data_IF_954350148970
#
_entry.id   IF_954350148970
#
_cell.length_a   1.000
_cell.length_b   1.000
_cell.length_c   1.000
_cell.angle_alpha   90.00
_cell.angle_beta   90.00
_cell.angle_gamma   90.00
#
_symmetry.space_group_name_H-M   'P 1'
#
loop_
_entity.id
_entity.type
_entity.pdbx_description
1 polymer ?
#
# COMPACT_ATOMS: atom_id res chain seq x y z
N UNK A 1 -7.34 -15.80 28.13
CA UNK A 1 -5.81 -15.76 28.12
C UNK A 1 -4.36 -15.57 29.13
N UNK A 2 -3.57 -16.62 29.18
CA UNK A 2 -2.84 -16.83 30.13
C UNK A 2 -1.65 -15.18 30.36
N UNK A 3 -1.04 -15.24 31.51
CA UNK A 3 -0.51 -13.90 31.82
C UNK A 3 1.05 -14.33 30.44
N UNK A 4 1.06 -15.41 30.49
CA UNK A 4 2.22 -15.72 29.67
C UNK A 4 2.10 -15.29 28.32
N UNK A 5 0.91 -15.58 27.86
CA UNK A 5 0.41 -14.81 26.60
C UNK A 5 1.03 -13.40 26.02
N UNK A 6 0.43 -12.66 27.19
CA UNK A 6 0.57 -11.37 27.36
C UNK A 6 2.37 -10.75 27.47
N UNK A 7 2.99 -11.86 28.45
CA UNK A 7 4.47 -11.21 28.37
C UNK A 7 4.95 -11.73 27.10
N UNK A 8 4.62 -12.40 26.11
CA UNK A 8 5.31 -12.87 24.87
C UNK A 8 5.27 -12.10 23.65
N UNK A 9 3.78 -11.52 24.11
CA UNK A 9 3.05 -10.50 22.92
C UNK A 9 3.64 -9.05 23.23
N UNK A 10 4.06 -8.68 24.70
CA UNK A 10 4.62 -7.41 25.01
C UNK A 10 6.49 -7.29 24.64
N UNK A 11 6.73 -8.89 24.71
CA UNK A 11 8.24 -8.88 24.37
C UNK A 11 8.42 -8.59 22.63
N UNK A 12 7.13 -9.24 21.81
CA UNK A 12 7.24 -9.14 20.67
C UNK A 12 7.10 -7.90 20.31
N UNK A 13 6.18 -7.23 20.56
CA UNK A 13 6.16 -5.57 20.30
C UNK A 13 7.40 -4.45 20.74
N UNK A 14 7.49 -5.33 22.06
CA UNK A 14 9.20 -4.69 22.11
C UNK A 14 10.47 -4.40 21.33
N UNK A 15 10.58 -5.90 20.76
CA UNK A 15 11.70 -6.27 19.51
C UNK A 15 10.98 -5.45 18.38
N UNK A 16 10.22 -5.44 17.89
CA UNK A 16 9.15 -4.33 16.53
C UNK A 16 9.64 -2.68 16.80
N UNK A 17 9.04 -2.30 18.02
CA UNK A 17 9.26 -0.71 18.36
C UNK A 17 10.75 -0.58 18.64
N UNK A 18 12.12 -1.16 18.94
CA UNK A 18 13.25 -1.43 19.23
C UNK A 18 13.84 -1.08 17.51
N UNK A 19 13.36 -2.16 16.60
CA UNK A 19 13.93 -2.38 15.46
C UNK A 19 13.28 -1.24 14.31
N UNK A 20 11.90 -0.61 14.34
CA UNK A 20 10.91 0.01 13.90
C UNK A 20 11.90 1.11 12.88
N UNK A 21 12.53 2.29 13.91
CA UNK A 21 13.35 3.48 13.84
C UNK A 21 14.47 3.07 12.54
N UNK A 22 15.09 1.59 12.81
CA UNK A 22 15.96 1.62 11.70
C UNK A 22 15.55 0.55 10.48
N UNK A 23 14.56 0.42 10.59
CA UNK A 23 13.72 -0.24 9.18
C UNK A 23 14.50 -1.34 8.23
N UNK A 24 14.06 -1.50 7.25
CA UNK A 24 14.49 -2.46 6.39
C UNK A 24 14.88 -3.72 6.54
N UNK A 25 16.24 -4.37 6.47
CA UNK A 25 16.70 -5.84 6.89
C UNK A 25 16.74 -5.78 8.56
N UNK A 26 17.45 -4.15 9.25
CA UNK A 26 17.40 -4.84 10.67
C UNK A 26 15.86 -5.11 11.29
N UNK A 27 14.75 -4.44 10.22
CA UNK A 27 13.66 -5.00 11.06
C UNK A 27 12.90 -6.54 11.21
N UNK A 28 13.63 -7.07 10.29
CA UNK A 28 13.30 -8.56 10.14
C UNK A 28 14.58 -9.25 10.64
N UNK A 29 15.27 -9.02 10.73
CA UNK A 29 16.80 -9.70 11.69
C UNK A 29 16.63 -9.61 12.75
N UNK A 30 16.08 -8.31 13.57
CA UNK A 30 16.28 -8.10 14.92
C UNK A 30 14.29 -8.96 15.54
N UNK A 31 13.37 -8.68 14.67
CA UNK A 31 12.72 -9.29 15.00
C UNK A 31 12.62 -11.38 15.07
N UNK A 32 13.35 -11.58 14.01
CA UNK A 32 14.23 -12.70 14.34
C UNK A 32 14.62 -13.31 15.32
N UNK A 33 15.59 -12.36 16.09
CA UNK A 33 15.85 -12.45 17.36
C UNK A 33 15.21 -12.58 18.21
N UNK A 34 13.95 -11.99 18.31
CA UNK A 34 12.82 -11.54 19.14
C UNK A 34 12.68 -13.11 19.05
N UNK A 35 11.70 -13.66 17.97
CA UNK A 35 11.44 -15.02 18.10
C UNK A 35 11.87 -16.47 18.67
N UNK A 36 13.77 -16.21 18.03
CA UNK A 36 14.16 -16.86 19.00
C UNK A 36 14.70 -16.90 20.28
N UNK A 37 14.41 -15.78 20.74
CA UNK A 37 14.18 -15.81 22.41
C UNK A 37 13.43 -16.31 22.99
N UNK A 38 11.72 -16.12 22.02
CA UNK A 38 10.82 -16.77 22.51
C UNK A 38 10.74 -18.29 22.58
N UNK A 39 11.26 -18.64 21.61
CA UNK A 39 11.11 -19.98 21.23
C UNK A 39 12.24 -20.78 22.52
N UNK A 40 13.15 -20.35 22.04
CA UNK A 40 14.81 -21.01 23.07
C UNK A 40 14.60 -20.37 24.69
N UNK A 41 13.37 -19.63 25.48
CA UNK A 41 13.26 -19.10 26.31
C UNK A 41 12.65 -19.79 27.79
N UNK A 42 13.40 -19.56 28.80
CA UNK A 42 13.26 -20.34 30.35
C UNK A 42 11.47 -20.67 30.32
N UNK A 43 11.17 -22.17 30.62
CA UNK A 43 9.53 -21.89 30.61
C UNK A 43 9.51 -21.53 32.38
N UNK A 44 8.48 -21.40 31.96
CA UNK A 44 6.73 -21.20 31.62
C UNK A 44 6.36 -20.04 30.66
N UNK A 45 7.67 -18.92 30.69
CA UNK A 45 7.57 -17.68 29.84
C UNK A 45 7.97 -17.65 29.02
N UNK A 46 8.23 -18.55 28.31
CA UNK A 46 9.19 -18.98 26.86
C UNK A 46 9.48 -20.23 26.60
N UNK A 47 10.12 -20.52 25.35
CA UNK A 47 10.11 -21.97 24.74
C UNK A 47 8.42 -22.30 24.20
N UNK A 48 8.05 -21.86 23.58
CA UNK A 48 7.19 -21.84 22.36
C UNK A 48 7.56 -23.11 21.17
N UNK A 49 6.81 -23.94 21.18
CA UNK A 49 7.41 -24.70 20.16
C UNK A 49 7.42 -24.13 18.56
N UNK A 50 8.08 -24.09 18.01
CA UNK A 50 8.43 -23.50 16.72
C UNK A 50 6.78 -23.49 16.02
N UNK A 51 6.03 -23.03 15.50
CA UNK A 51 5.03 -23.37 14.50
C UNK A 51 5.54 -23.45 13.09
N UNK A 52 4.33 -24.08 12.25
CA UNK A 52 4.50 -24.29 10.91
C UNK A 52 5.03 -22.74 10.25
N UNK A 53 6.05 -22.16 9.25
CA UNK A 53 6.31 -21.82 8.72
C UNK A 53 5.33 -21.27 7.80
N UNK A 54 4.66 -20.00 7.13
CA UNK A 54 3.25 -19.75 6.78
C UNK A 54 3.73 -19.42 5.01
N UNK A 55 3.99 -20.81 4.91
CA UNK A 55 4.89 -20.62 3.30
C UNK A 55 4.07 -20.16 2.62
N UNK A 56 2.57 -20.32 2.27
CA UNK A 56 1.52 -19.79 1.37
C UNK A 56 1.57 -18.28 1.49
N UNK A 57 1.71 -17.85 2.62
CA UNK A 57 1.74 -16.22 2.97
C UNK A 57 3.17 -15.51 2.40
N UNK A 58 4.33 -16.18 2.38
CA UNK A 58 5.76 -16.53 2.26
C UNK A 58 5.47 -16.12 0.50
N UNK A 59 5.03 -17.10 -0.27
CA UNK A 59 4.83 -17.37 -1.39
C UNK A 59 3.95 -16.22 -2.23
N UNK A 60 2.92 -15.69 -1.32
CA UNK A 60 2.19 -14.79 -2.08
C UNK A 60 2.30 -13.34 -1.98
N UNK A 61 3.38 -12.97 -0.93
CA UNK A 61 4.57 -11.83 -0.81
C UNK A 61 5.23 -11.96 -2.09
N UNK A 62 6.20 -13.02 -2.12
CA UNK A 62 6.99 -12.55 -3.12
C UNK A 62 6.46 -12.32 -4.60
N UNK A 63 5.29 -12.92 -5.32
CA UNK A 63 4.49 -13.19 -6.04
C UNK A 63 3.65 -11.64 -6.55
N UNK A 64 3.29 -10.84 -5.34
CA UNK A 64 2.83 -9.69 -5.31
C UNK A 64 3.91 -8.79 -5.82
N UNK A 65 5.49 -8.96 -5.08
CA UNK A 65 6.23 -8.06 -4.61
C UNK A 65 6.68 -7.93 -6.38
N UNK A 66 6.63 -8.88 -6.88
CA UNK A 66 7.32 -9.56 -8.07
C UNK A 66 6.82 -8.67 -8.96
N UNK A 67 5.35 -8.79 -9.17
CA UNK A 67 4.46 -8.38 -9.91
C UNK A 67 4.73 -6.58 -9.99
N UNK A 68 4.46 -6.40 -8.71
CA UNK A 68 4.80 -4.90 -8.30
C UNK A 68 6.17 -4.15 -9.19
N UNK A 69 7.22 -4.94 -8.64
CA UNK A 69 8.60 -4.34 -9.38
C UNK A 69 8.67 -4.65 -10.85
N UNK A 70 8.21 -5.43 -11.47
CA UNK A 70 8.16 -5.23 -13.23
C UNK A 70 7.40 -4.31 -13.37
N UNK A 71 6.16 -3.97 -13.03
CA UNK A 71 5.45 -2.58 -13.17
C UNK A 71 6.10 -1.63 -13.04
N UNK A 72 6.73 -1.48 -11.76
CA UNK A 72 7.61 -0.40 -11.88
C UNK A 72 8.81 0.05 -12.77
N UNK A 73 9.77 -1.25 -13.12
CA UNK A 73 10.47 -1.45 -13.68
C UNK A 73 10.27 -1.29 -15.58
N UNK A 74 9.20 -1.74 -15.46
CA UNK A 74 8.62 -1.75 -17.17
C UNK A 74 7.84 -0.02 -17.50
N UNK A 75 7.82 0.95 -16.31
CA UNK A 75 7.59 2.10 -16.56
C UNK A 75 5.98 2.57 -16.50
N UNK A 76 5.23 0.80 -15.84
CA UNK A 76 3.58 1.64 -16.03
C UNK A 76 3.68 1.71 -15.15
N UNK A 77 3.91 2.07 -13.78
CA UNK A 77 4.01 2.77 -12.76
C UNK A 77 3.94 4.32 -13.24
N UNK A 78 4.79 4.97 -14.07
CA UNK A 78 4.72 6.13 -14.19
C UNK A 78 3.63 6.46 -15.55
N UNK A 79 2.87 5.80 -15.79
CA UNK A 79 1.75 6.02 -16.62
C UNK A 79 0.99 6.18 -15.91
N UNK A 80 0.40 5.19 -14.87
CA UNK A 80 -0.41 6.02 -13.76
C UNK A 80 -0.27 6.90 -13.24
N UNK A 81 0.82 7.53 -12.85
CA UNK A 81 1.82 8.33 -12.16
C UNK A 81 0.63 10.05 -13.22
N UNK A 82 1.21 9.97 -14.38
CA UNK A 82 0.89 10.63 -15.06
C UNK A 82 -0.52 10.90 -15.54
N UNK A 83 -1.67 10.52 -15.27
CA UNK A 83 -2.76 9.73 -15.23
C UNK A 83 -3.15 10.64 -13.84
N UNK A 84 -2.51 10.31 -12.43
CA UNK A 84 -2.92 11.29 -11.17
C UNK A 84 -2.55 12.80 -11.50
N UNK A 85 -1.59 12.80 -11.80
CA UNK A 85 -0.76 14.25 -12.25
C UNK A 85 -1.80 15.25 -13.25
N UNK A 86 -2.31 14.54 -14.23
CA UNK A 86 -3.31 14.93 -14.90
C UNK A 86 -4.49 15.34 -14.09
N UNK A 87 -4.83 14.39 -13.54
CA UNK A 87 -6.06 14.60 -12.29
C UNK A 87 -6.34 16.09 -11.77
N UNK A 88 -5.16 15.70 -10.72
CA UNK A 88 -4.46 17.30 -9.99
C UNK A 88 -4.54 18.36 -10.27
N UNK A 89 -3.82 18.83 -11.80
CA UNK A 89 -3.44 19.79 -11.64
C UNK A 89 -4.70 20.39 -12.75
N UNK A 90 -5.62 18.93 -13.52
CA UNK A 90 -7.28 20.02 -13.82
C UNK A 90 -8.17 20.12 -12.42
N UNK A 91 -7.71 20.51 -11.55
CA UNK A 91 -8.73 21.01 -10.16
C UNK A 91 -8.17 21.23 -9.21
N UNK A 92 -6.92 21.94 -9.52
CA UNK A 92 -5.90 22.58 -8.17
C UNK A 92 -6.64 22.65 -7.40
N UNK A 93 -7.19 23.61 -7.18
CA UNK A 93 -8.34 24.41 -5.99
C UNK A 93 -8.76 23.43 -4.76
N UNK A 94 -8.73 21.24 -5.45
CA UNK A 94 -8.99 20.86 -4.01
C UNK A 94 -8.50 19.78 -4.03
N UNK A 95 -7.18 20.68 -4.25
CA UNK A 95 -5.85 19.15 -3.99
C UNK A 95 -5.66 18.45 -2.77
N UNK A 96 -6.33 19.87 -2.17
CA UNK A 96 -6.33 18.99 -0.78
C UNK A 96 -7.44 17.62 -0.20
N UNK A 97 -8.37 17.43 -1.37
CA UNK A 97 -8.83 16.44 -0.96
C UNK A 97 -8.86 15.16 -2.53
N UNK A 98 -8.46 16.13 -3.34
CA UNK A 98 -7.94 14.87 -4.79
C UNK A 98 -6.59 14.51 -4.62
N UNK A 99 -5.82 15.34 -4.03
CA UNK A 99 -4.38 14.12 -3.48
C UNK A 99 -4.75 13.01 -2.90
N UNK A 100 -4.79 12.99 -1.44
CA UNK A 100 -5.38 12.02 -1.03
C UNK A 100 -5.99 10.75 -1.74
N UNK A 101 -7.08 10.59 -2.46
CA UNK A 101 -8.02 10.05 -3.16
C UNK A 101 -7.32 9.36 -4.54
N UNK A 102 -6.47 10.33 -4.98
CA UNK A 102 -5.27 9.67 -6.24
C UNK A 102 -4.19 8.66 -4.91
N UNK A 103 -4.01 9.12 -4.16
CA UNK A 103 -3.22 8.46 -3.33
C UNK A 103 -3.43 7.34 -3.11
N UNK A 104 -4.78 6.89 -2.52
CA UNK A 104 -5.21 6.07 -2.32
C UNK A 104 -5.56 5.28 -3.23
N UNK A 105 -6.18 5.91 -4.14
CA UNK A 105 -6.71 4.71 -5.07
C UNK A 105 -5.49 4.48 -5.59
N UNK A 106 -4.49 5.00 -6.08
CA UNK A 106 -2.94 4.46 -6.75
C UNK A 106 -2.29 3.20 -5.71
N UNK A 107 -2.72 3.22 -3.77
CA UNK A 107 -2.18 2.21 -3.49
C UNK A 107 -2.85 0.91 -3.62
N UNK A 108 -4.29 1.19 -3.57
CA UNK A 108 -4.99 0.23 -3.65
C UNK A 108 -4.80 -0.76 -4.94
N UNK A 109 -4.30 -0.17 -5.51
CA UNK A 109 -3.97 -0.96 -7.17
C UNK A 109 -2.58 -1.58 -7.26
N UNK A 110 -1.63 -0.38 -6.82
CA UNK A 110 -0.86 -1.13 -6.47
C UNK A 110 0.02 -2.06 -5.35
N UNK A 111 -1.33 -1.89 -4.40
CA UNK A 111 -0.89 -2.92 -3.08
C UNK A 111 0.13 -2.25 -1.80
N UNK A 112 1.01 -0.92 -2.38
CA UNK A 112 1.95 -0.57 -1.87
C UNK A 112 1.93 0.40 -1.69
N UNK A 113 1.81 0.56 0.04
CA UNK A 113 2.00 2.71 0.22
C UNK A 113 3.86 3.14 -0.43
N UNK A 114 4.63 2.95 -1.04
CA UNK A 114 5.62 3.80 -1.47
C UNK A 114 5.45 4.32 -2.74
N UNK A 115 4.16 3.91 -3.71
CA UNK A 115 3.77 5.46 -4.60
C UNK A 115 3.34 6.70 -3.94
N UNK A 116 3.29 7.01 -3.23
CA UNK A 116 2.97 8.12 -2.59
C UNK A 116 4.69 9.05 -2.59
N UNK A 117 5.71 8.35 -2.56
CA UNK A 117 6.74 9.29 -2.78
C UNK A 117 6.82 9.80 -3.77
N UNK A 118 6.56 9.03 -4.89
CA UNK A 118 6.31 9.50 -6.46
C UNK A 118 5.39 10.70 -6.70
N UNK A 119 4.51 10.95 -5.56
CA UNK A 119 3.18 11.50 -6.34
C UNK A 119 3.38 13.08 -5.01
N UNK A 120 4.34 13.10 -3.92
CA UNK A 120 4.50 13.88 -3.33
C UNK A 120 5.38 15.33 -3.91
N UNK A 121 6.21 15.10 -5.15
CA UNK A 121 6.71 16.18 -5.67
C UNK A 121 5.06 16.90 -6.32
N UNK A 122 4.59 15.97 -7.52
CA UNK A 122 3.71 16.05 -7.90
C UNK A 122 2.44 17.20 -7.03
N UNK A 123 1.93 17.16 -5.90
CA UNK A 123 1.32 17.37 -4.50
C UNK A 123 1.70 19.13 -4.78
N UNK A 124 2.66 18.67 -4.23
CA UNK A 124 3.83 19.92 -3.88
C UNK A 124 3.59 21.18 -4.57
N UNK A 125 4.00 20.82 -6.01
CA UNK A 125 3.75 21.74 -7.39
C UNK A 125 2.77 22.09 -7.67
N UNK A 126 1.51 21.45 -7.42
CA UNK A 126 0.07 22.18 -7.43
C UNK A 126 -0.25 22.39 -6.36
N UNK A 127 -0.06 22.39 -5.35
CA UNK A 127 -0.50 22.81 -4.07
C UNK A 127 0.16 24.52 -4.04
N UNK A 128 1.99 24.57 -4.16
CA UNK A 128 2.54 25.72 -4.48
C UNK A 128 2.05 26.89 -4.96
N UNK A 129 1.67 26.39 -6.41
CA UNK A 129 1.34 27.24 -7.61
C UNK A 129 -0.59 27.66 -7.43
N UNK A 130 -1.26 26.85 -6.56
CA UNK A 130 -2.19 27.06 -6.14
C UNK A 130 -2.42 28.07 -5.12
N UNK A 131 -1.54 28.13 -4.40
CA UNK A 131 -1.18 29.23 -3.11
C UNK A 131 -1.99 28.33 -1.78
N UNK A 132 -2.24 27.13 -2.56
CA UNK A 132 -2.46 26.02 -0.73
C UNK A 132 -1.49 25.85 -0.50
N UNK A 133 -1.81 25.34 1.11
CA UNK A 133 -0.64 25.19 2.02
C UNK A 133 -0.08 23.60 1.90
N UNK A 134 0.56 23.21 1.43
CA UNK A 134 1.92 21.81 0.53
C UNK A 134 1.36 21.03 1.82
N UNK A 135 1.64 20.93 3.15
CA UNK A 135 1.77 20.48 4.05
C UNK A 135 0.17 19.65 4.48
N UNK A 136 -0.78 20.30 4.04
CA UNK A 136 -2.30 19.92 4.29
C UNK A 136 -2.66 18.72 2.92
N UNK A 137 -2.12 18.51 1.46
CA UNK A 137 -2.66 17.26 0.62
C UNK A 137 -1.21 16.47 1.48
N UNK A 138 0.07 17.12 1.47
CA UNK A 138 0.69 15.89 1.05
C UNK A 138 0.98 15.30 2.52
N UNK A 139 0.09 15.70 4.10
CA UNK A 139 0.36 15.16 5.13
C UNK A 139 -0.81 13.95 5.42
N UNK A 140 -1.70 14.07 4.53
CA UNK A 140 -3.07 13.28 4.40
C UNK A 140 -2.86 12.42 3.15
N UNK A 141 -2.41 12.66 1.99
CA UNK A 141 -1.36 11.80 1.60
C UNK A 141 -0.71 10.84 1.56
N UNK A 142 0.10 10.72 2.56
CA UNK A 142 1.06 10.02 3.55
C UNK A 142 -0.06 9.02 4.21
N UNK A 143 -0.83 9.47 4.90
CA UNK A 143 -1.33 8.91 5.37
C UNK A 143 -2.84 8.01 4.56
N UNK A 144 -3.27 8.59 3.69
CA UNK A 144 -3.94 8.10 2.57
C UNK A 144 -3.09 6.35 2.32
N UNK A 145 -1.77 6.73 1.59
CA UNK A 145 -1.20 5.40 1.61
C UNK A 145 -0.81 4.73 2.21
N UNK A 146 -0.79 4.44 3.53
CA UNK A 146 -0.95 3.44 4.55
C UNK A 146 -2.26 2.63 4.22
N UNK A 147 -3.45 3.59 4.54
CA UNK A 147 -4.94 3.07 4.44
C UNK A 147 -4.93 2.72 3.15
N UNK A 148 -4.10 2.84 2.04
CA UNK A 148 -4.63 2.20 0.65
C UNK A 148 -4.02 0.67 0.44
N UNK A 149 -2.81 0.51 1.45
CA UNK A 149 -2.38 -0.80 1.98
C UNK A 149 -3.63 -2.16 2.22
N UNK A 150 -4.29 -1.18 3.51
CA UNK A 150 -5.21 -2.58 3.81
C UNK A 150 -6.53 -2.14 3.38
N UNK A 151 -6.99 -2.00 1.80
CA UNK A 151 -8.17 -1.32 1.11
C UNK A 151 -7.14 -2.36 -0.39
N UNK A 152 -6.44 -2.53 -0.30
CA UNK A 152 -5.72 -3.51 -1.43
C UNK A 152 -5.77 -5.28 -1.64
N UNK A 153 -6.59 -5.55 -2.86
CA UNK A 153 -6.79 -6.75 -3.04
C UNK A 153 -5.89 -7.68 -3.14
N UNK A 154 -4.41 -6.95 -3.79
CA UNK A 154 -2.91 -7.34 -3.92
C UNK A 154 -2.03 -7.07 -2.78
N UNK A 155 -2.60 -6.39 -1.81
CA UNK A 155 -1.48 -6.12 -0.49
C UNK A 155 -1.43 -7.12 0.40
N UNK A 156 0.00 -7.10 0.50
CA UNK A 156 0.33 -8.17 1.68
C UNK A 156 -0.34 -8.61 2.80
N UNK A 157 -0.52 -7.08 3.39
CA UNK A 157 -1.69 -7.21 4.92
C UNK A 157 -2.92 -8.02 3.96
N UNK A 158 -3.73 -7.84 3.32
CA UNK A 158 -5.05 -8.36 3.26
C UNK A 158 -4.84 -9.93 2.90
N UNK A 159 -3.97 -10.24 2.36
CA UNK A 159 -4.13 -11.87 2.14
C UNK A 159 -3.18 -12.29 2.80
N UNK A 160 -2.43 -11.79 3.91
CA UNK A 160 -2.38 -12.60 5.03
C UNK A 160 -3.57 -12.57 5.96
N UNK A 161 -4.27 -11.37 6.57
CA UNK A 161 -5.40 -11.68 7.12
C UNK A 161 -6.35 -12.46 6.70
N UNK A 162 -6.55 -12.78 5.10
CA UNK A 162 -7.29 -14.15 4.63
C UNK A 162 -6.83 -15.46 4.99
N UNK A 163 -5.44 -15.43 4.65
CA UNK A 163 -4.88 -16.63 5.23
C UNK A 163 -4.79 -17.26 6.47
N UNK A 164 -4.07 -16.04 7.55
CA UNK A 164 -4.73 -16.42 8.82
C UNK A 164 -6.18 -17.04 9.58
N UNK A 165 -7.73 -16.04 8.88
CA UNK A 165 -8.54 -16.40 8.77
C UNK A 165 -8.90 -17.75 8.42
N UNK A 166 -8.83 -18.28 7.55
CA UNK A 166 -8.61 -19.16 6.82
C UNK A 166 -7.99 -20.01 7.80
N UNK A 167 -7.07 -20.44 8.34
CA UNK A 167 -5.77 -21.10 8.90
C UNK A 167 -6.63 -21.58 10.51
N UNK A 168 -7.43 -20.30 10.79
CA UNK A 168 -8.53 -20.18 12.72
C UNK A 168 -9.59 -21.21 11.88
N UNK A 169 -9.92 -21.49 10.98
CA UNK A 169 -11.41 -22.05 10.47
C UNK A 169 -12.03 -21.31 10.46
N UNK A 170 -12.02 -19.94 9.71
CA UNK A 170 -12.70 -18.66 9.48
C UNK A 170 -12.68 -18.70 7.69
N UNK A 171 -13.81 -18.89 7.14
CA UNK A 171 -13.70 -18.83 5.68
C UNK A 171 -14.25 -17.76 4.92
N UNK A 172 -13.33 -16.20 5.77
CA UNK A 172 -14.08 -15.28 4.41
C UNK A 172 -13.53 -15.05 3.45
N UNK A 173 -14.16 -14.69 2.56
CA UNK A 173 -13.51 -14.12 1.13
C UNK A 173 -12.83 -12.88 1.26
N UNK A 174 -12.00 -12.45 0.11
CA UNK A 174 -11.18 -11.58 0.00
C UNK A 174 -11.76 -10.24 -0.27
N UNK A 175 -12.93 -10.25 -0.99
CA UNK A 175 -14.39 -9.16 -1.20
C UNK A 175 -14.89 -8.99 0.45
N UNK A 176 -15.44 -9.98 0.99
CA UNK A 176 -15.87 -9.59 2.62
C UNK A 176 -15.09 -8.85 3.08
N UNK A 177 -13.53 -9.08 3.25
CA UNK A 177 -12.51 -8.43 3.87
C UNK A 177 -12.65 -6.60 3.21
N UNK A 178 -12.73 -6.95 2.11
CA UNK A 178 -12.65 -5.68 1.67
C UNK A 178 -13.58 -4.69 1.20
N UNK A 179 -14.88 -5.01 1.51
CA UNK A 179 -16.13 -4.58 1.27
C UNK A 179 -16.20 -4.00 2.81
N UNK A 180 -15.70 -4.41 3.67
CA UNK A 180 -15.38 -3.50 5.13
C UNK A 180 -14.26 -2.63 5.30
N UNK A 181 -12.74 -3.21 4.85
CA UNK A 181 -11.91 -1.87 4.59
C UNK A 181 -11.72 -1.22 3.93
N UNK A 182 -12.15 -1.31 2.46
CA UNK A 182 -12.37 0.02 1.69
C UNK A 182 -13.16 0.87 2.24
N UNK A 183 -14.60 0.72 2.27
CA UNK A 183 -14.83 2.08 2.69
C UNK A 183 -14.61 2.19 4.57
N UNK A 184 -14.33 1.57 5.48
CA UNK A 184 -13.90 2.25 6.41
C UNK A 184 -12.47 3.36 6.23
N UNK A 185 -11.64 2.77 5.80
CA UNK A 185 -10.47 3.11 5.42
C UNK A 185 -10.32 4.52 4.23
N UNK A 186 -11.48 4.71 3.17
CA UNK A 186 -12.03 5.54 2.17
C UNK A 186 -12.40 7.00 2.69
N UNK A 187 -13.00 6.63 4.55
CA UNK A 187 -14.05 7.23 5.31
C UNK A 187 -12.94 8.27 6.36
N UNK A 188 -12.12 7.26 6.66
CA UNK A 188 -11.05 7.37 7.75
C UNK A 188 -9.97 8.81 6.73
N UNK A 189 -9.69 8.46 5.43
CA UNK A 189 -8.79 9.36 4.55
C UNK A 189 -9.78 10.63 4.29
N UNK A 190 -11.39 10.90 4.35
CA UNK A 190 -11.80 11.76 4.19
C UNK A 190 -12.28 12.86 5.51
N UNK A 191 -12.29 12.02 6.49
CA UNK A 191 -12.26 12.49 7.24
C UNK A 191 -10.64 13.31 8.09
N UNK A 192 -9.91 12.97 7.62
CA UNK A 192 -8.70 13.61 8.15
C UNK A 192 -8.06 14.54 6.74
N UNK A 193 -9.16 14.80 5.60
CA UNK A 193 -8.87 15.57 4.74
C UNK A 193 -9.76 16.56 5.16
N UNK A 194 -10.47 16.40 6.03
CA UNK A 194 -11.91 17.56 5.89
C UNK A 194 -11.08 18.36 7.05
N UNK A 195 -10.29 17.45 8.15
CA UNK A 195 -9.83 18.26 9.16
C UNK A 195 -8.53 19.47 8.55
N UNK A 196 -7.51 18.04 7.89
CA UNK A 196 -6.43 18.99 7.28
C UNK A 196 -6.80 20.23 6.62
N UNK A 197 -8.06 20.00 5.44
CA UNK A 197 -8.76 21.61 5.38
C UNK A 197 -8.88 22.73 5.71
N UNK A 198 -9.31 22.43 6.87
CA UNK A 198 -9.57 23.55 7.79
C UNK A 198 -8.53 23.90 8.99
N UNK A 199 -7.09 23.55 8.12
CA UNK A 199 -5.97 24.12 9.52
C UNK A 199 -5.11 24.47 8.68
N UNK A 200 -4.48 25.59 9.37
CA UNK A 200 -3.37 26.82 8.93
C UNK A 200 -4.57 27.52 8.24
N UNK A 201 -3.38 28.82 7.69
CA UNK A 201 -3.89 29.76 6.62
C UNK A 201 -3.28 29.23 5.43
N UNK A 202 -3.68 29.86 4.51
CA UNK A 202 -3.04 29.78 3.14
C UNK A 202 -1.99 30.64 2.75
N UNK A 203 -1.48 30.02 1.63
CA UNK A 203 0.15 30.41 1.63
C UNK A 203 -0.07 32.48 1.33
N UNK A 204 -1.21 32.83 0.69
CA UNK A 204 -1.48 33.98 0.11
C UNK A 204 -1.67 35.03 1.41
N UNK A 205 -2.17 34.49 2.70
CA UNK A 205 -2.50 35.18 4.02
C UNK A 205 -1.15 34.45 4.78
N UNK A 206 -0.35 34.14 4.69
CA UNK A 206 0.38 33.94 5.89
C UNK A 206 1.44 34.83 5.40
N UNK A 207 2.16 35.48 6.14
CA UNK A 207 2.92 36.86 6.51
C UNK A 207 4.64 36.36 6.41
N UNK A 208 5.02 35.28 6.90
CA UNK A 208 5.88 35.02 7.07
C UNK A 208 6.41 34.12 5.82
N UNK A 209 5.18 33.26 4.95
CA UNK A 209 5.40 32.75 3.93
C UNK A 209 5.77 34.08 3.08
N UNK A 210 4.75 34.95 3.06
CA UNK A 210 5.40 36.21 1.72
C UNK A 210 6.27 37.10 2.17
N UNK A 211 7.09 37.03 3.19
CA UNK A 211 8.41 37.46 3.31
C UNK A 211 9.48 36.46 2.83
N UNK A 212 9.29 35.57 3.36
CA UNK A 212 10.22 34.56 2.56
C UNK A 212 10.36 34.80 1.02
N UNK A 213 9.31 34.38 0.54
CA UNK A 213 9.30 34.89 -1.06
C UNK A 213 9.60 36.11 -1.66
N UNK A 214 9.91 37.06 -1.13
CA UNK A 214 10.70 38.12 -1.13
C UNK A 214 11.97 38.27 -1.79
N UNK A 215 12.52 36.89 -1.02
CA UNK A 215 14.16 36.83 -1.32
C UNK A 215 13.82 36.07 -2.59
N UNK A 216 14.70 36.39 -3.93
CA UNK A 216 14.67 36.01 -5.07
C UNK A 216 15.31 34.40 -5.10
N UNK A 217 16.49 34.45 -4.45
CA UNK A 217 16.64 32.66 -4.32
C UNK A 217 15.63 31.73 -3.42
N UNK A 218 15.03 32.01 -2.18
CA UNK A 218 14.48 31.81 -1.78
C UNK A 218 13.06 31.43 -3.01
N UNK A 219 12.38 32.10 -3.44
CA UNK A 219 11.21 32.33 -4.40
C UNK A 219 11.66 31.16 -5.85
N UNK A 220 12.81 31.26 -6.10
CA UNK A 220 12.90 30.46 -6.92
C UNK A 220 13.11 28.65 -6.59
N UNK A 221 14.05 28.63 -5.36
CA UNK A 221 13.72 27.32 -4.54
C UNK A 221 12.27 26.48 -4.50
N UNK A 222 11.55 27.37 -4.28
CA UNK A 222 10.21 26.94 -3.80
C UNK A 222 9.34 27.42 -5.14
N UNK A 223 9.16 27.95 -6.04
CA UNK A 223 8.74 27.94 -7.54
C UNK A 223 9.19 27.30 -8.33
N UNK A 224 10.50 26.95 -8.59
CA UNK A 224 11.44 26.41 -9.49
C UNK A 224 10.25 24.82 -9.78
N UNK A 225 11.05 24.62 -11.60
CA UNK A 225 10.54 23.64 -12.12
C UNK A 225 10.83 22.01 -11.68
N UNK A 226 9.94 21.52 -10.54
CA UNK A 226 9.93 20.24 -10.28
C UNK A 226 10.02 19.59 -11.32
N UNK A 227 10.50 18.89 -11.71
CA UNK A 227 10.31 17.29 -12.72
C UNK A 227 8.90 17.01 -12.71
N UNK A 228 8.38 17.07 -13.59
CA UNK A 228 7.03 16.62 -13.87
C UNK A 228 6.53 16.05 -15.34
N UNK A 229 5.86 14.67 -15.13
CA UNK A 229 6.20 13.92 -16.27
C UNK A 229 4.58 14.23 -17.46
N UNK A 230 4.02 15.81 -16.82
CA UNK A 230 2.99 15.81 -17.84
C UNK A 230 3.74 16.33 -18.82
N UNK A 231 3.71 16.45 -19.90
CA UNK A 231 3.85 16.52 -21.80
C UNK A 231 5.30 15.39 -21.79
N UNK A 232 5.94 14.48 -20.67
CA UNK A 232 6.66 13.71 -21.65
C UNK A 232 5.70 12.66 -21.93
N UNK A 233 6.19 12.25 -23.41
CA UNK A 233 5.79 11.15 -24.30
C UNK A 233 5.81 10.01 -23.44
N UNK A 234 4.99 8.97 -22.75
CA UNK A 234 5.45 7.48 -22.51
C UNK A 234 5.36 6.66 -23.41
N UNK A 235 6.57 5.75 -24.07
CA UNK A 235 6.54 5.14 -24.80
C UNK A 235 4.84 3.95 -24.38
N UNK A 236 4.35 3.33 -25.93
CA UNK A 236 3.41 2.08 -25.72
C UNK A 236 3.63 1.28 -24.58
N UNK A 237 4.57 0.61 -24.48
CA UNK A 237 5.35 -0.24 -23.73
C UNK A 237 4.51 -0.13 -22.03
N UNK A 238 4.29 1.47 -22.29
CA UNK A 238 4.26 1.54 -20.61
C UNK A 238 2.73 1.43 -20.31
N UNK A 239 1.73 1.81 -21.38
CA UNK A 239 0.43 1.47 -21.23
C UNK A 239 0.19 0.12 -21.51
N UNK A 240 0.90 -0.89 -22.22
CA UNK A 240 0.79 -2.08 -22.02
C UNK A 240 0.92 -2.82 -20.97
N UNK A 241 2.12 -2.48 -20.09
CA UNK A 241 2.26 -3.17 -19.24
C UNK A 241 1.03 -2.31 -17.38
N UNK A 242 0.92 -1.28 -17.81
CA UNK A 242 -0.17 -0.70 -16.77
C UNK A 242 -1.38 -1.62 -17.20
N UNK A 243 -2.01 -2.19 -18.49
CA UNK A 243 -3.01 -2.40 -18.73
C UNK A 243 -3.08 -3.81 -18.48
N UNK A 244 -2.33 -4.38 -18.76
CA UNK A 244 -2.10 -6.30 -18.06
C UNK A 244 -1.64 -6.24 -16.51
N UNK A 245 -1.28 -5.35 -15.76
CA UNK A 245 -1.38 -5.69 -14.38
C UNK A 245 -2.88 -5.22 -13.83
N UNK A 246 -3.67 -4.18 -14.39
CA UNK A 246 -4.63 -4.00 -14.21
C UNK A 246 -6.28 -5.05 -14.52
N UNK A 247 -5.47 -6.06 -15.39
CA UNK A 247 -6.29 -6.67 -15.83
C UNK A 247 -6.10 -7.80 -14.96
N UNK A 248 -4.96 -8.29 -14.33
CA UNK A 248 -4.71 -9.24 -13.32
C UNK A 248 -5.23 -8.98 -12.07
N UNK A 249 -5.42 -7.58 -11.62
CA UNK A 249 -6.22 -7.06 -10.51
C UNK A 249 -7.90 -7.09 -10.77
N UNK A 250 -8.18 -6.88 -11.65
CA UNK A 250 -9.54 -7.58 -12.37
C UNK A 250 -10.20 -8.73 -12.06
N UNK A 251 -8.83 -9.59 -13.22
CA UNK A 251 -9.04 -10.86 -12.48
C UNK A 251 -9.11 -12.09 -11.53
N UNK A 252 -8.60 -11.36 -10.10
CA UNK A 252 -8.29 -11.62 -9.15
C UNK A 252 -9.19 -11.01 -8.16
N UNK A 253 -10.11 -10.10 -8.50
CA UNK A 253 -11.24 -9.88 -7.65
C UNK A 253 -12.04 -10.19 -8.46
N UNK A 254 -12.93 -10.70 -10.17
CA UNK A 254 -13.66 -11.70 -10.40
C UNK A 254 -13.67 -13.04 -9.54
N UNK A 255 -12.22 -13.81 -9.79
CA UNK A 255 -11.99 -15.04 -9.30
C UNK A 255 -12.11 -14.94 -7.63
N UNK A 256 -12.14 -14.16 -6.46
CA UNK A 256 -12.55 -13.97 -5.42
C UNK A 256 -13.64 -13.68 -5.14
N UNK A 257 -14.51 -13.31 -6.05
CA UNK A 257 -15.99 -13.33 -5.94
C UNK A 257 -16.63 -14.26 -6.21
N UNK A 258 -16.37 -15.23 -7.50
CA UNK A 258 -16.57 -16.15 -8.08
C UNK A 258 -16.02 -17.65 -7.80
N UNK A 259 -15.71 -18.28 -6.52
CA UNK A 259 -15.12 -19.13 -6.41
C UNK A 259 -15.78 -20.60 -7.16
N UNK A 260 -16.98 -20.58 -7.64
CA UNK A 260 -17.11 -21.46 -8.77
C UNK A 260 -16.56 -21.80 -9.83
N UNK A 261 -15.78 -20.77 -10.12
CA UNK A 261 -14.91 -20.21 -11.19
C UNK A 261 -13.94 -20.72 -11.30
N UNK A 262 -13.51 -21.18 -10.15
CA UNK A 262 -12.32 -21.74 -10.29
C UNK A 262 -11.94 -23.56 -10.35
N UNK A 263 -10.93 -23.85 -11.15
CA UNK A 263 -10.86 -25.20 -10.67
C UNK A 263 -10.80 -26.22 -9.64
N UNK A 264 -11.38 -27.46 -9.52
CA UNK A 264 -11.71 -27.87 -8.52
C UNK A 264 -10.73 -29.18 -8.77
N UNK A 265 -10.12 -29.41 -7.64
CA UNK A 265 -8.67 -30.30 -8.02
C UNK A 265 -9.59 -31.49 -6.26
N UNK A 266 -9.04 -32.69 -6.28
CA UNK A 266 -9.06 -33.97 -5.47
C UNK A 266 -7.94 -33.15 -4.56
N UNK A 267 -8.61 -33.25 -3.27
CA UNK A 267 -7.65 -32.71 -2.07
C UNK A 267 -7.38 -34.11 -1.48
N UNK A 268 -5.82 -34.19 -0.38
CA UNK A 268 -5.05 -35.25 0.45
C UNK A 268 -6.76 -36.15 0.87
N UNK A 269 -7.58 -35.53 1.29
CA UNK A 269 -8.72 -36.44 1.33
C UNK A 269 -9.79 -37.06 0.41
N UNK A 270 -9.73 -36.55 -0.83
CA UNK A 270 -10.20 -37.38 -2.09
C UNK A 270 -11.60 -36.61 -2.64
N UNK A 271 -11.92 -35.02 -1.58
CA UNK A 271 -12.89 -34.47 -1.89
C UNK A 271 -12.50 -33.51 -3.28
N UNK A 272 -13.26 -33.18 -3.64
CA UNK A 272 -12.65 -31.42 -4.90
C UNK A 272 -13.19 -30.77 -3.96
N UNK A 273 -12.49 -29.81 -4.11
CA UNK A 273 -12.14 -28.42 -3.57
C UNK A 273 -11.58 -27.41 -4.52
N UNK A 274 -11.98 -26.54 -4.64
CA UNK A 274 -11.68 -25.65 -5.47
C UNK A 274 -9.99 -24.64 -5.02
N UNK A 275 -9.18 -24.03 -6.10
CA UNK A 275 -7.89 -24.16 -5.78
C UNK A 275 -7.67 -22.60 -4.67
N UNK A 276 -7.21 -22.89 -3.61
CA UNK A 276 -7.02 -21.75 -2.51
C UNK A 276 -6.93 -20.13 -3.17
N UNK A 277 -7.79 -19.11 -2.99
CA UNK A 277 -7.12 -17.45 -3.35
C UNK A 277 -6.10 -17.19 -3.25
N UNK A 278 -5.29 -17.61 -2.54
CA UNK A 278 -4.30 -17.19 -2.38
C UNK A 278 -3.33 -18.06 -3.34
N UNK A 279 -3.00 -19.02 -3.65
CA UNK A 279 -2.58 -19.89 -4.74
C UNK A 279 -3.46 -19.44 -6.19
N UNK A 280 -4.46 -18.69 -6.45
CA UNK A 280 -5.18 -18.03 -7.16
C UNK A 280 -4.15 -16.43 -7.41
N UNK A 281 -4.03 -15.69 -6.35
CA UNK A 281 -3.58 -14.10 -6.15
C UNK A 281 -1.77 -14.89 -7.26
N UNK A 282 -1.34 -15.96 -5.95
CA UNK A 282 0.09 -16.17 -6.63
C UNK A 282 0.78 -16.72 -7.99
N UNK A 283 -0.60 -17.31 -8.59
CA UNK A 283 -0.05 -17.55 -9.71
C UNK A 283 -0.60 -16.17 -10.78
N UNK A 284 -1.36 -15.81 -10.58
CA UNK A 284 -2.33 -14.50 -11.56
C UNK A 284 -0.99 -13.80 -11.69
N UNK A 285 -0.43 -13.50 -10.28
CA UNK A 285 0.84 -11.81 -10.50
C UNK A 285 1.92 -12.45 -10.80
N UNK A 286 1.92 -14.01 -10.52
CA UNK A 286 3.45 -14.14 -11.32
C UNK A 286 3.11 -14.33 -13.14
N UNK A 287 2.45 -14.57 -13.59
CA UNK A 287 1.71 -14.62 -14.97
C UNK A 287 1.87 -13.10 -15.13
N UNK A 288 1.21 -12.27 -14.71
CA UNK A 288 1.18 -10.68 -14.79
C UNK A 288 2.49 -10.52 -15.07
N UNK A 289 3.44 -10.41 -13.98
CA UNK A 289 5.29 -10.09 -14.05
C UNK A 289 5.87 -11.02 -15.28
N UNK A 290 5.34 -11.73 -15.14
CA UNK A 290 5.93 -12.53 -17.01
C UNK A 290 5.56 -12.22 -18.04
N UNK A 291 4.21 -11.53 -18.28
CA UNK A 291 4.17 -11.24 -19.13
C UNK A 291 4.00 -9.53 -19.08
N UNK A 292 4.33 -8.38 -18.38
CA UNK A 292 5.46 -7.29 -18.24
C UNK A 292 6.76 -7.53 -18.70
N UNK A 293 7.35 -8.51 -18.32
CA UNK A 293 8.73 -8.44 -18.83
C UNK A 293 9.26 -9.04 -20.43
#
# INVERSE_FOLDING_TARGET
>A
MSIYFWFQFALLIAFLFISAPRGGMFLGLFSGIGLIVIMFGPKPWLGLPPGKPPVDVILTIIAVVAAGSTLQASGGLDCMLQIAEKILRKRPKVVTFLAPLCTFTLTILCGTGHTVYTLLPIIYDVAIKTGIRPERPMAVSSVASQMGVSASPVSVAVVSIVGFMAAAGQNYSLLQILSISVPATLFGVLCAAFYSYRRGRDLKKDEAFQEMIKDPEQKEYIYGDNETLQGRELPSSYYHATGIFLIGIICIAILGNFPDLLPHFPNAKGKMAAISMTTVIQMVMLFVSALIL
#
